data_IF_941045846178
#
_entry.id   IF_941045846178
#
_cell.length_a   1.000
_cell.length_b   1.000
_cell.length_c   1.000
_cell.angle_alpha   90.00
_cell.angle_beta   90.00
_cell.angle_gamma   90.00
#
_symmetry.space_group_name_H-M   'P 1'
#
loop_
_entity.id
_entity.type
_entity.pdbx_description
1 polymer ?
#
# COMPACT_ATOMS: atom_id res chain seq x y z
N UNK A 1 -8.14 -11.27 -26.68
CA UNK A 1 -8.62 -11.72 -25.16
C UNK A 1 -9.50 -10.30 -24.64
N UNK A 2 -10.58 -9.69 -24.31
CA UNK A 2 -10.89 -8.70 -23.67
C UNK A 2 -11.20 -9.15 -22.20
N UNK A 3 -10.75 -8.04 -21.07
CA UNK A 3 -11.41 -8.28 -19.70
C UNK A 3 -12.42 -7.77 -19.85
N UNK A 4 -13.67 -8.03 -18.80
CA UNK A 4 -14.90 -7.47 -18.40
C UNK A 4 -14.03 -6.36 -17.46
N UNK A 5 -15.13 -4.80 -17.22
CA UNK A 5 -14.64 -3.97 -16.31
C UNK A 5 -14.32 -4.32 -14.98
N UNK A 6 -15.21 -5.56 -14.20
CA UNK A 6 -15.69 -5.62 -13.36
C UNK A 6 -14.85 -6.54 -12.65
N UNK A 7 -13.67 -6.86 -13.37
CA UNK A 7 -12.56 -7.66 -13.33
C UNK A 7 -11.33 -6.60 -13.18
N UNK A 8 -11.49 -5.54 -12.89
CA UNK A 8 -10.44 -4.98 -12.28
C UNK A 8 -10.68 -3.96 -11.24
N UNK A 9 -10.01 -3.51 -10.07
CA UNK A 9 -9.92 -2.41 -9.25
C UNK A 9 -8.78 -1.25 -9.41
N UNK A 10 -9.52 -0.15 -9.58
CA UNK A 10 -8.83 0.81 -9.58
C UNK A 10 -8.67 1.84 -8.82
N UNK A 11 -7.46 1.81 -8.10
CA UNK A 11 -6.81 3.06 -7.07
C UNK A 11 -6.41 4.28 -7.75
N UNK A 12 -6.82 5.60 -7.73
CA UNK A 12 -6.65 6.87 -7.95
C UNK A 12 -5.85 7.33 -6.98
N UNK A 13 -4.62 7.64 -6.95
CA UNK A 13 -4.24 8.83 -6.26
C UNK A 13 -4.62 10.43 -6.59
N UNK A 14 -5.64 10.68 -5.63
CA UNK A 14 -5.93 12.45 -6.14
C UNK A 14 -5.11 13.28 -5.67
N UNK A 15 -3.80 13.05 -5.76
CA UNK A 15 -2.42 14.10 -5.82
C UNK A 15 -1.75 14.06 -6.79
N UNK A 16 -1.43 12.75 -7.47
CA UNK A 16 -0.75 12.33 -8.65
C UNK A 16 -1.25 11.18 -9.10
N UNK A 17 -1.77 11.89 -10.82
CA UNK A 17 -1.91 10.33 -11.56
C UNK A 17 -1.00 9.68 -12.11
N UNK A 18 0.14 10.24 -11.66
CA UNK A 18 1.65 9.01 -12.01
C UNK A 18 1.46 8.02 -10.74
N UNK A 19 0.98 7.81 -9.68
CA UNK A 19 1.07 7.76 -8.72
C UNK A 19 -0.21 6.67 -8.49
N UNK A 20 -1.22 6.58 -9.59
CA UNK A 20 -2.15 5.54 -9.77
C UNK A 20 -2.05 3.92 -9.97
N UNK A 21 -3.12 3.26 -9.70
CA UNK A 21 -2.24 1.78 -9.88
C UNK A 21 -3.58 1.17 -10.04
N UNK A 22 -3.81 0.37 -10.91
CA UNK A 22 -4.35 -0.90 -11.19
C UNK A 22 -4.35 -2.45 -10.81
N UNK A 23 -5.14 -2.93 -10.64
CA UNK A 23 -5.23 -4.85 -10.32
C UNK A 23 -6.11 -5.59 -10.94
N UNK A 24 -5.96 -6.78 -11.44
CA UNK A 24 -6.83 -7.47 -11.66
C UNK A 24 -6.69 -9.00 -12.23
N UNK A 25 -7.13 -9.98 -11.93
CA UNK A 25 -7.08 -11.35 -11.63
C UNK A 25 -6.77 -11.77 -13.18
N UNK A 26 -5.63 -12.56 -13.19
CA UNK A 26 -5.33 -12.87 -14.94
C UNK A 26 -5.71 -14.21 -14.76
N UNK A 27 -6.82 -14.57 -16.06
CA UNK A 27 -7.91 -15.61 -16.43
C UNK A 27 -7.00 -16.62 -16.55
N UNK A 28 -5.69 -16.16 -16.78
CA UNK A 28 -5.10 -17.48 -17.50
C UNK A 28 -4.23 -18.18 -16.28
N UNK A 29 -3.66 -17.60 -15.75
CA UNK A 29 -2.87 -18.23 -14.24
C UNK A 29 -3.42 -17.85 -12.83
N UNK A 30 -4.53 -17.52 -12.98
CA UNK A 30 -5.09 -16.74 -11.76
C UNK A 30 -4.51 -16.46 -10.53
N UNK A 31 -3.37 -15.19 -11.01
CA UNK A 31 -2.13 -14.21 -10.39
C UNK A 31 -2.94 -13.23 -10.26
N UNK A 32 -2.69 -12.18 -9.56
CA UNK A 32 -2.93 -11.24 -9.29
C UNK A 32 -2.15 -9.90 -9.73
N UNK A 33 -2.46 -9.50 -10.63
CA UNK A 33 -1.31 -8.45 -11.63
C UNK A 33 -1.50 -6.99 -11.05
N UNK A 34 -0.68 -6.56 -10.68
CA UNK A 34 -0.64 -5.16 -10.32
C UNK A 34 -0.15 -4.34 -11.27
N UNK A 35 -0.55 -3.07 -12.18
CA UNK A 35 0.26 -2.29 -12.84
C UNK A 35 -0.45 -0.90 -12.30
N UNK A 36 1.07 -0.25 -12.90
CA UNK A 36 1.03 1.45 -12.96
C UNK A 36 -0.10 1.77 -13.90
N UNK A 37 -1.02 2.78 -13.48
CA UNK A 37 -1.87 3.47 -14.52
C UNK A 37 -1.83 4.96 -14.72
N UNK A 38 -1.25 4.82 -16.04
CA UNK A 38 -0.92 6.61 -16.75
C UNK A 38 -2.37 7.24 -16.76
N UNK A 39 -2.68 8.48 -16.70
CA UNK A 39 -3.62 9.23 -16.62
C UNK A 39 -4.54 8.78 -18.05
N UNK A 40 -4.10 8.12 -19.53
CA UNK A 40 -4.56 7.30 -20.08
C UNK A 40 -5.70 6.32 -19.88
N UNK A 41 -4.95 5.40 -19.09
CA UNK A 41 -5.46 3.94 -18.10
C UNK A 41 -6.76 4.16 -17.27
N UNK A 42 -5.99 5.25 -16.24
CA UNK A 42 -7.16 6.01 -15.04
C UNK A 42 -8.53 6.23 -15.54
N UNK A 43 -8.53 7.21 -16.95
CA UNK A 43 -9.81 8.03 -17.85
C UNK A 43 -10.41 6.41 -18.51
N UNK A 44 -9.88 5.79 -19.05
CA UNK A 44 -10.03 4.26 -20.17
C UNK A 44 -10.96 3.51 -19.15
N UNK A 45 -10.50 3.14 -17.39
CA UNK A 45 -10.96 2.14 -16.92
C UNK A 45 -12.24 3.16 -15.82
N UNK A 46 -12.15 4.10 -15.74
CA UNK A 46 -13.35 5.03 -15.15
C UNK A 46 -14.23 5.52 -16.09
N UNK A 47 -13.99 5.05 -17.14
CA UNK A 47 -15.15 4.95 -17.98
C UNK A 47 -15.78 4.01 -18.47
N UNK A 48 -15.70 3.00 -17.98
CA UNK A 48 -16.45 1.47 -18.11
C UNK A 48 -16.72 1.04 -16.93
N UNK A 49 -16.65 2.67 -15.71
CA UNK A 49 -17.38 2.04 -14.69
C UNK A 49 -16.35 0.95 -13.38
N UNK A 50 -14.90 0.90 -13.85
CA UNK A 50 -14.21 0.10 -12.62
C UNK A 50 -14.33 0.83 -11.46
N UNK A 51 -14.33 0.23 -10.08
CA UNK A 51 -14.29 0.46 -8.70
C UNK A 51 -13.58 1.55 -8.44
N UNK A 52 -13.25 2.84 -8.35
CA UNK A 52 -12.35 3.73 -8.12
C UNK A 52 -11.99 3.67 -6.72
N UNK A 53 -11.10 3.43 -6.04
CA UNK A 53 -10.66 3.31 -4.50
C UNK A 53 -10.37 4.65 -4.60
N UNK A 54 -10.03 5.73 -3.54
CA UNK A 54 -9.47 6.67 -2.88
C UNK A 54 -8.22 6.07 -2.26
N UNK A 55 -6.57 6.57 -2.55
CA UNK A 55 -5.67 6.08 -1.34
C UNK A 55 -6.10 7.01 -0.46
N UNK A 56 -5.86 6.31 0.83
CA UNK A 56 -5.75 6.99 2.41
C UNK A 56 -4.97 7.83 2.43
N UNK A 57 -5.16 8.68 3.47
CA UNK A 57 -4.41 10.26 3.44
C UNK A 57 -2.86 9.72 4.06
N UNK A 58 -2.54 9.02 4.72
CA UNK A 58 -1.58 8.63 5.10
C UNK A 58 -0.67 7.65 3.78
N UNK A 59 -1.22 7.40 2.81
CA UNK A 59 -0.12 6.77 2.00
C UNK A 59 -0.33 8.30 1.13
N UNK A 60 -0.27 9.50 1.29
CA UNK A 60 -0.23 10.75 1.10
C UNK A 60 1.21 11.16 1.73
N UNK A 61 1.04 10.85 2.50
CA UNK A 61 2.17 11.73 3.69
C UNK A 61 3.55 11.88 2.99
N UNK A 62 3.95 12.84 3.14
CA UNK A 62 5.31 13.03 2.75
C UNK A 62 6.31 12.16 3.49
N UNK A 63 7.31 10.85 3.13
CA UNK A 63 8.02 10.04 4.01
C UNK A 63 9.34 11.28 4.05
N UNK A 64 9.88 11.42 4.79
CA UNK A 64 10.97 12.00 5.16
C UNK A 64 11.84 11.07 5.47
N UNK A 65 13.21 11.09 4.84
CA UNK A 65 14.10 10.19 5.26
C UNK A 65 14.09 8.65 4.70
N UNK A 66 15.03 7.57 4.70
CA UNK A 66 15.56 6.47 4.15
C UNK A 66 14.15 5.51 4.57
N UNK A 67 13.99 4.74 3.27
CA UNK A 67 13.28 3.57 3.69
C UNK A 67 13.51 2.82 4.66
N UNK A 68 12.34 2.05 5.60
CA UNK A 68 12.71 1.20 6.57
C UNK A 68 13.07 -0.07 5.60
N UNK A 69 13.77 -0.66 6.34
CA UNK A 69 14.71 -1.65 5.89
C UNK A 69 14.46 -2.55 7.36
N UNK A 70 14.98 -4.19 6.46
CA UNK A 70 14.60 -5.05 7.37
C UNK A 70 15.44 -5.01 8.62
N UNK A 71 16.76 -3.79 8.84
CA UNK A 71 17.63 -4.34 10.03
C UNK A 71 16.98 -3.26 10.88
N UNK A 72 16.72 -1.99 10.67
CA UNK A 72 15.49 -0.88 11.34
C UNK A 72 14.64 -1.91 12.35
N UNK A 73 13.73 -2.95 11.31
CA UNK A 73 12.62 -3.74 12.26
C UNK A 73 12.97 -4.42 12.99
N UNK A 74 14.18 -5.05 13.14
CA UNK A 74 15.42 -5.69 14.16
C UNK A 74 15.56 -4.94 15.39
N UNK A 75 16.24 -3.93 14.63
CA UNK A 75 16.76 -3.01 15.92
C UNK A 75 15.72 -2.05 16.60
N UNK A 76 14.44 -2.29 16.45
CA UNK A 76 13.10 -1.62 16.99
C UNK A 76 12.57 -2.62 17.94
N UNK A 77 12.79 -4.09 17.56
CA UNK A 77 12.48 -4.96 18.35
C UNK A 77 13.44 -5.35 19.55
N UNK A 78 14.32 -5.38 19.42
CA UNK A 78 15.59 -5.31 20.46
C UNK A 78 15.32 -4.02 21.27
N UNK A 79 14.95 -2.86 20.80
CA UNK A 79 14.76 -1.55 21.86
C UNK A 79 13.43 -1.64 22.52
N UNK A 80 12.48 -2.30 21.81
CA UNK A 80 11.22 -3.12 22.92
C UNK A 80 11.46 -3.88 23.72
N UNK A 81 12.09 -4.76 23.46
CA UNK A 81 12.26 -5.99 24.34
C UNK A 81 12.81 -5.30 25.67
N UNK A 82 13.63 -4.26 25.48
CA UNK A 82 14.81 -3.95 26.48
C UNK A 82 13.84 -3.49 27.26
N UNK A 83 13.25 -2.22 26.98
CA UNK A 83 12.33 -1.22 27.56
C UNK A 83 11.39 -1.79 28.40
N UNK A 84 10.43 -3.50 28.10
CA UNK A 84 9.67 -4.02 28.52
C UNK A 84 10.68 -4.39 29.92
N UNK A 85 11.76 -4.86 29.68
CA UNK A 85 12.44 -5.73 30.60
C UNK A 85 12.59 -3.75 32.23
N UNK A 86 12.86 -2.86 31.76
CA UNK A 86 12.94 -2.35 32.66
C UNK A 86 11.80 -1.51 32.93
N UNK A 87 10.63 -1.81 32.54
CA UNK A 87 8.97 -0.94 32.49
C UNK A 87 8.70 -1.79 33.57
N UNK A 88 9.04 -3.71 33.44
CA UNK A 88 8.88 -4.70 34.21
C UNK A 88 9.30 -4.19 35.92
N UNK A 89 10.58 -4.17 35.76
CA UNK A 89 11.28 -3.99 37.04
C UNK A 89 10.91 -2.78 37.71
N UNK A 90 10.55 -1.77 37.22
CA UNK A 90 10.03 -0.24 37.88
C UNK A 90 8.78 -0.73 38.09
N UNK A 91 7.67 -1.73 37.07
CA UNK A 91 6.85 -2.22 37.86
C UNK A 91 6.46 -3.15 39.27
N UNK A 92 7.82 -3.59 39.56
CA UNK A 92 7.47 -4.92 40.48
C UNK A 92 8.43 -4.42 41.81
N UNK A 93 8.76 -3.14 41.75
CA UNK A 93 9.71 -2.24 43.00
C UNK A 93 7.95 -1.08 43.28
N UNK A 94 6.90 -1.33 43.26
CA UNK A 94 5.59 -0.96 43.84
C UNK A 94 4.96 -1.48 44.66
#
# INVERSE_FOLDING_TARGET
MTLPADSFELVVCASDAGRSFYQFTCPKCSGLVTKQASERVVTGLSARGVRVASLPMEALEDHAGPALTMDDLLDLSIALSKADVVAAALSATS
#
